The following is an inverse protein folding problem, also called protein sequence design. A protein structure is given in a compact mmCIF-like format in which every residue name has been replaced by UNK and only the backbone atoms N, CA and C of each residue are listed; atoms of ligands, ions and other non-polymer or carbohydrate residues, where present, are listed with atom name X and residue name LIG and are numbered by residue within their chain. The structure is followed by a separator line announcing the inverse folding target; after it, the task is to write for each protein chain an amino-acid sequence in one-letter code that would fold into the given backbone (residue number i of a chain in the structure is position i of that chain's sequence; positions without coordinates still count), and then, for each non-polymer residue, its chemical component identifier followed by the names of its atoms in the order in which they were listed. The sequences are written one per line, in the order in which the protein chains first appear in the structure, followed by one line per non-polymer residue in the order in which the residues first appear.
data_IF_242232343178
#
_entry.id   IF_242232343178
#
_cell.length_a   1.000
_cell.length_b   1.000
_cell.length_c   1.000
_cell.angle_alpha   90.00
_cell.angle_beta   90.00
_cell.angle_gamma   90.00
#
_symmetry.space_group_name_H-M   'P 1'
#
loop_
_entity.id
_entity.type
_entity.pdbx_description
1 polymer ?
#
# COMPACT_ATOMS: atom_id res chain seq x y z
N UNK A 1 10.61 28.01 2.81
CA UNK A 1 10.43 27.31 2.49
C UNK A 1 9.76 26.21 2.94
N UNK A 2 8.73 25.58 2.90
CA UNK A 2 7.70 24.73 4.43
C UNK A 2 8.47 23.27 2.91
N UNK A 3 8.87 22.34 3.76
CA UNK A 3 9.40 21.11 3.32
C UNK A 3 8.35 20.37 3.12
N UNK A 4 8.20 20.55 1.41
CA UNK A 4 6.88 19.12 1.13
C UNK A 4 6.33 18.07 2.32
N UNK A 5 5.50 18.28 2.08
CA UNK A 5 5.41 16.38 3.48
C UNK A 5 5.71 15.54 2.38
N UNK A 6 6.28 14.45 3.29
CA UNK A 6 7.20 12.60 2.35
C UNK A 6 5.79 12.07 1.56
N UNK A 7 6.21 11.45 0.28
CA UNK A 7 5.43 10.96 -0.31
C UNK A 7 5.53 9.33 -0.02
N UNK A 8 4.92 9.16 -0.11
CA UNK A 8 4.64 7.40 0.09
C UNK A 8 5.92 6.64 -1.29
N UNK A 9 6.32 7.29 -2.53
CA UNK A 9 6.91 7.21 -3.31
C UNK A 9 8.58 7.14 -2.77
N UNK A 10 8.61 8.52 -1.88
CA UNK A 10 9.67 8.59 -1.40
C UNK A 10 10.20 7.85 -0.28
N UNK A 11 9.37 6.94 0.71
CA UNK A 11 9.13 5.79 1.71
C UNK A 11 9.52 4.60 1.04
N UNK A 12 9.08 4.37 -0.45
CA UNK A 12 9.84 3.55 -1.06
C UNK A 12 11.16 3.26 -1.74
N UNK A 13 11.41 4.65 -1.89
CA UNK A 13 12.75 5.03 -2.48
C UNK A 13 13.93 4.85 -1.74
N UNK A 14 13.53 5.34 -0.30
CA UNK A 14 14.36 4.91 0.60
C UNK A 14 15.02 3.68 1.05
N UNK A 15 13.79 2.80 1.31
CA UNK A 15 13.73 1.01 1.65
C UNK A 15 14.34 0.87 0.59
N UNK A 16 14.43 1.26 -0.74
CA UNK A 16 14.90 0.76 -2.38
C UNK A 16 16.61 0.63 -1.70
N UNK A 17 16.64 1.63 -1.70
CA UNK A 17 18.39 2.42 -1.29
C UNK A 17 18.52 1.61 -0.26
N UNK A 18 18.32 1.72 1.24
CA UNK A 18 18.62 0.70 1.99
C UNK A 18 19.01 -0.58 1.92
N UNK A 19 17.57 -1.23 1.32
CA UNK A 19 18.29 -2.79 1.18
C UNK A 19 19.24 -3.44 0.18
N UNK A 20 19.27 -2.43 -1.05
CA UNK A 20 20.63 -2.27 -1.57
C UNK A 20 22.11 -2.13 -0.83
N UNK A 21 21.88 -1.41 -0.02
CA UNK A 21 23.44 -1.25 0.60
C UNK A 21 23.45 -2.36 2.12
N UNK A 22 22.51 -3.02 2.38
CA UNK A 22 22.66 -4.14 2.97
C UNK A 22 22.78 -5.29 2.61
N UNK A 23 22.43 -5.25 1.39
CA UNK A 23 22.61 -6.70 0.09
C UNK A 23 24.16 -6.48 0.11
N UNK A 24 24.86 -4.89 0.01
CA UNK A 24 26.02 -4.86 -0.64
C UNK A 24 26.72 -4.84 0.52
N UNK A 25 26.34 -5.30 1.63
CA UNK A 25 27.47 -5.38 2.57
C UNK A 25 27.86 -4.12 3.72
N UNK A 26 26.84 -3.01 3.25
CA UNK A 26 27.58 -1.94 3.62
C UNK A 26 26.59 -1.39 4.90
N UNK A 27 27.34 -1.33 5.77
CA UNK A 27 26.32 -1.38 7.16
C UNK A 27 26.99 0.41 7.68
N UNK A 28 25.29 0.52 8.30
CA UNK A 28 25.90 1.74 9.04
C UNK A 28 25.69 1.44 10.65
N UNK A 29 26.28 2.19 11.00
CA UNK A 29 26.54 1.70 12.97
C UNK A 29 25.26 1.61 13.56
N UNK A 30 24.27 3.03 13.29
CA UNK A 30 22.76 3.14 13.65
C UNK A 30 21.92 3.26 12.37
N UNK A 31 20.43 2.53 12.14
CA UNK A 31 19.52 2.83 11.99
C UNK A 31 18.30 3.30 12.23
N UNK A 32 17.59 4.12 12.05
CA UNK A 32 16.30 4.68 12.49
C UNK A 32 15.27 4.48 11.77
N UNK A 33 14.96 3.59 11.74
CA UNK A 33 13.94 3.23 11.09
C UNK A 33 12.09 3.37 11.42
N UNK A 34 11.69 4.33 11.27
CA UNK A 34 10.48 5.32 11.72
C UNK A 34 9.34 5.37 10.44
N UNK A 35 8.15 5.35 11.41
CA UNK A 35 6.65 6.14 10.50
C UNK A 35 5.79 5.08 10.77
N UNK A 36 4.65 5.47 9.85
CA UNK A 36 3.33 5.31 9.57
C UNK A 36 2.90 3.60 9.07
N UNK A 37 4.01 3.23 8.15
CA UNK A 37 3.91 2.18 7.49
C UNK A 37 4.77 1.13 8.11
N UNK A 38 4.58 0.20 8.92
CA UNK A 38 5.37 -1.10 9.79
C UNK A 38 5.97 -2.08 8.25
N UNK A 39 5.53 -2.15 7.52
CA UNK A 39 5.71 -2.71 7.12
C UNK A 39 7.58 -3.33 6.18
N UNK A 40 8.01 -1.61 5.46
CA UNK A 40 9.15 -1.37 5.20
C UNK A 40 10.34 -1.20 6.68
N UNK A 41 9.78 -0.83 7.66
CA UNK A 41 10.53 -0.72 8.78
C UNK A 41 10.60 -2.36 9.20
N UNK A 42 10.22 -3.27 9.10
CA UNK A 42 9.86 -4.54 9.71
C UNK A 42 10.81 -5.53 8.56
N UNK A 43 10.78 -5.16 6.94
CA UNK A 43 11.47 -5.40 6.01
C UNK A 43 12.79 -5.18 6.27
N UNK A 44 13.10 -3.93 6.39
CA UNK A 44 14.78 -3.79 6.95
C UNK A 44 15.39 -4.15 7.84
N UNK A 45 14.80 -4.43 9.52
CA UNK A 45 14.94 -4.70 10.33
C UNK A 45 15.19 -6.54 10.28
N UNK A 46 14.38 -7.36 9.47
CA UNK A 46 14.71 -8.14 9.18
C UNK A 46 16.00 -8.73 8.10
N UNK A 47 16.17 -8.03 7.77
CA UNK A 47 17.26 -7.79 6.66
C UNK A 47 18.38 -7.53 7.01
N UNK A 48 18.59 -6.83 7.85
CA UNK A 48 19.82 -6.42 9.05
C UNK A 48 19.79 -7.67 9.83
N UNK A 49 19.17 -8.26 10.63
CA UNK A 49 19.41 -9.25 11.47
C UNK A 49 19.46 -10.52 10.71
N UNK A 50 19.85 -10.83 9.31
CA UNK A 50 19.56 -11.46 8.61
C UNK A 50 21.21 -11.86 7.92
N UNK A 51 21.39 -10.62 7.43
CA UNK A 51 22.72 -10.27 6.46
C UNK A 51 23.85 -10.08 7.44
N UNK A 52 23.71 -9.12 8.41
CA UNK A 52 24.96 -9.11 9.12
C UNK A 52 25.78 -10.40 9.34
N UNK A 53 24.76 -10.59 10.48
CA UNK A 53 26.11 -12.06 10.95
C UNK A 53 25.42 -13.22 10.63
N UNK A 54 26.52 -14.07 10.15
CA UNK A 54 26.48 -15.26 10.00
C UNK A 54 25.23 -16.12 10.71
N UNK A 55 24.77 -17.46 10.53
CA UNK A 55 24.04 -18.38 11.59
C UNK A 55 24.57 -18.25 13.13
N UNK A 56 25.64 -19.06 13.11
CA UNK A 56 26.49 -19.71 14.15
C UNK A 56 26.67 -18.00 14.90
N UNK A 57 26.57 -16.96 14.38
CA UNK A 57 27.47 -15.48 15.31
C UNK A 57 25.89 -15.15 15.84
N UNK A 58 24.94 -15.14 15.26
CA UNK A 58 23.42 -14.54 15.80
C UNK A 58 23.21 -15.33 17.04
N UNK A 59 23.31 -16.32 17.54
CA UNK A 59 23.04 -17.00 18.43
C UNK A 59 24.07 -15.97 19.68
N UNK A 60 24.73 -15.82 19.68
CA UNK A 60 26.06 -14.73 20.54
C UNK A 60 25.79 -13.23 20.78
N UNK A 61 25.63 -12.57 19.24
CA UNK A 61 25.55 -11.21 18.42
C UNK A 61 24.40 -10.59 18.37
N UNK A 62 23.31 -11.36 18.56
CA UNK A 62 22.36 -10.65 18.19
C UNK A 62 21.00 -10.54 19.08
N UNK A 63 20.94 -9.63 19.48
CA UNK A 63 20.22 -9.12 20.69
C UNK A 63 19.01 -8.44 20.08
N UNK A 64 17.89 -8.86 20.68
CA UNK A 64 16.23 -7.93 20.42
C UNK A 64 15.71 -7.78 21.75
N UNK A 65 15.99 -6.34 21.40
CA UNK A 65 15.27 -5.77 23.04
C UNK A 65 13.81 -5.03 22.65
N UNK A 66 12.58 -4.76 23.31
CA UNK A 66 11.52 -4.39 23.26
C UNK A 66 11.51 -2.67 24.03
N UNK A 67 10.87 -1.81 23.08
CA UNK A 67 10.92 -0.64 23.90
C UNK A 67 9.96 -0.44 25.16
N UNK A 68 9.07 -1.33 25.37
CA UNK A 68 7.99 -1.55 26.79
C UNK A 68 8.98 -2.11 27.65
N UNK A 69 9.42 -2.97 27.60
CA UNK A 69 10.38 -4.06 28.07
C UNK A 69 12.17 -3.24 29.11
N UNK A 70 12.31 -2.22 28.38
CA UNK A 70 13.27 -1.99 28.27
C UNK A 70 13.58 -0.04 28.38
N UNK A 71 15.01 0.24 29.20
CA UNK A 71 15.22 1.24 29.26
C UNK A 71 16.22 2.11 28.70
N UNK A 72 16.43 3.27 28.06
CA UNK A 72 17.69 3.64 27.52
C UNK A 72 19.53 3.43 27.55
N UNK A 73 18.98 3.45 29.03
CA UNK A 73 20.26 3.01 29.81
C UNK A 73 20.87 1.95 29.32
N UNK A 74 19.87 0.59 29.57
CA UNK A 74 19.91 -0.45 29.46
C UNK A 74 20.66 -0.90 28.25
N UNK A 75 19.71 -0.45 26.93
CA UNK A 75 20.29 -1.01 25.40
C UNK A 75 21.38 -0.03 25.28
N UNK A 76 22.19 1.45 25.63
CA UNK A 76 23.34 2.05 26.13
C UNK A 76 24.34 1.00 26.32
N UNK A 77 24.02 0.16 27.45
CA UNK A 77 25.12 -0.50 27.66
C UNK A 77 24.79 -1.81 26.94
N UNK A 78 24.26 -2.55 26.36
CA UNK A 78 24.19 -3.24 25.61
C UNK A 78 24.62 -3.02 24.18
N UNK A 79 24.87 -1.70 23.64
CA UNK A 79 25.49 -1.51 22.25
C UNK A 79 26.62 -1.13 22.42
N UNK A 80 27.31 -1.26 24.00
CA UNK A 80 28.31 -1.07 24.18
C UNK A 80 29.67 -2.24 24.54
N UNK A 81 29.10 -3.17 24.21
CA UNK A 81 29.25 -4.51 24.57
C UNK A 81 30.25 -4.52 23.51
N UNK A 82 31.32 -5.46 23.58
CA UNK A 82 32.40 -6.08 22.26
C UNK A 82 31.70 -7.24 21.72
N UNK A 83 31.45 -7.32 20.50
CA UNK A 83 30.90 -8.96 20.01
C UNK A 83 31.71 -9.66 20.16
N UNK A 84 30.88 -11.13 20.12
CA UNK A 84 32.04 -12.52 20.60
C UNK A 84 32.33 -13.03 19.55
N UNK A 85 33.84 -12.89 19.37
CA UNK A 85 34.24 -13.74 18.39
C UNK A 85 33.75 -13.98 16.57
N UNK A 86 33.33 -12.40 16.96
CA UNK A 86 32.58 -11.60 15.03
C UNK A 86 32.95 -10.28 15.18
N UNK A 87 33.12 -9.66 14.06
CA UNK A 87 33.41 -8.39 13.85
C UNK A 87 31.98 -7.28 14.12
N UNK A 88 30.72 -8.31 14.53
CA UNK A 88 29.96 -6.62 14.59
C UNK A 88 28.75 -7.93 15.57
N UNK A 89 28.01 -6.72 16.58
CA UNK A 89 27.02 -6.88 17.32
C UNK A 89 26.12 -6.15 16.53
N UNK A 90 24.43 -6.67 16.62
CA UNK A 90 23.07 -6.24 16.28
C UNK A 90 22.78 -6.29 17.43
N UNK A 91 21.93 -5.04 17.79
CA UNK A 91 20.99 -4.78 18.69
C UNK A 91 19.50 -4.24 17.83
N UNK A 92 18.40 -4.96 17.93
CA UNK A 92 17.45 -4.85 17.31
C UNK A 92 16.81 -4.19 18.42
N UNK A 93 16.01 -2.86 18.65
CA UNK A 93 15.07 -2.11 19.66
C UNK A 93 13.92 -1.81 18.90
N UNK A 94 12.94 -3.28 18.87
CA UNK A 94 11.23 -3.28 18.74
C UNK A 94 11.20 -1.85 19.42
N UNK A 95 9.51 -1.34 18.63
CA UNK A 95 8.76 -0.91 19.69
C UNK A 95 9.43 0.68 20.17
N UNK A 96 10.60 1.21 19.71
CA UNK A 96 10.91 2.55 20.38
C UNK A 96 10.11 3.31 20.82
N UNK A 97 8.94 3.58 20.43
CA UNK A 97 8.24 4.71 20.82
C UNK A 97 7.81 4.11 22.29
N UNK A 98 7.75 3.39 22.64
CA UNK A 98 7.63 2.77 23.97
C UNK A 98 8.84 2.78 24.91
N UNK A 99 10.10 2.88 24.19
CA UNK A 99 10.89 3.28 25.59
C UNK A 99 11.15 4.00 26.72
N UNK A 100 11.19 4.04 27.38
CA UNK A 100 11.26 4.98 28.75
C UNK A 100 12.57 5.60 28.69
N UNK A 101 12.66 6.96 27.98
CA UNK A 101 13.75 7.68 28.54
C UNK A 101 14.45 7.99 26.52
N UNK A 102 14.12 7.53 25.88
CA UNK A 102 13.96 7.14 24.51
C UNK A 102 15.30 8.26 24.04
N UNK A 103 15.34 9.88 24.08
CA UNK A 103 15.97 10.95 23.77
C UNK A 103 17.86 10.37 24.37
N UNK A 104 17.52 10.10 26.00
CA UNK A 104 18.79 10.05 26.08
C UNK A 104 19.73 8.44 25.58
N UNK A 105 19.20 7.88 24.32
CA UNK A 105 19.83 6.90 23.45
C UNK A 105 20.71 8.41 22.66
N UNK A 106 20.84 9.40 22.69
CA UNK A 106 21.62 10.61 21.89
C UNK A 106 23.04 9.91 22.54
N UNK A 107 23.03 9.58 23.61
CA UNK A 107 24.73 9.48 24.58
C UNK A 107 25.58 8.56 23.55
N UNK A 108 24.37 7.40 23.11
CA UNK A 108 25.27 6.56 22.14
C UNK A 108 25.34 7.03 20.79
N UNK A 109 24.26 7.69 20.01
CA UNK A 109 23.93 8.12 18.38
C UNK A 109 24.99 8.53 18.20
N UNK A 110 25.10 9.84 19.02
CA UNK A 110 26.24 10.82 18.46
C UNK A 110 27.74 10.09 18.41
N UNK A 111 28.10 9.31 19.06
CA UNK A 111 29.43 8.14 18.77
C UNK A 111 28.89 6.92 19.37
N UNK A 112 28.47 6.48 17.84
CA UNK A 112 28.35 4.74 18.16
C UNK A 112 29.33 3.96 17.56
N UNK A 113 29.47 2.79 18.55
CA UNK A 113 30.63 1.68 18.52
C UNK A 113 30.61 1.02 17.19
N UNK A 114 31.69 1.20 16.92
CA UNK A 114 31.90 0.83 15.08
C UNK A 114 32.00 -0.81 15.10
N UNK A 115 31.55 -1.44 15.95
CA UNK A 115 31.14 -2.95 16.05
C UNK A 115 29.76 -3.43 16.07
N UNK A 116 29.39 -2.10 16.44
CA UNK A 116 27.51 -2.66 16.88
C UNK A 116 26.99 -1.82 15.56
N UNK A 117 26.08 -2.94 15.45
CA UNK A 117 24.79 -1.84 14.37
C UNK A 117 23.77 -2.26 15.11
N UNK A 118 23.06 -1.00 15.61
CA UNK A 118 22.14 -0.64 16.65
C UNK A 118 20.36 -0.09 15.30
N UNK A 119 19.33 -0.47 15.23
CA UNK A 119 18.61 -1.11 14.46
C UNK A 119 17.83 -0.63 15.42
N UNK A 120 16.78 0.48 15.17
CA UNK A 120 15.62 1.53 16.06
C UNK A 120 14.46 1.63 15.11
N UNK A 121 13.52 0.78 15.97
CA UNK A 121 12.38 0.03 14.95
C UNK A 121 11.33 1.01 15.61
N UNK A 122 11.00 2.40 15.22
CA UNK A 122 9.78 3.52 15.94
C UNK A 122 8.74 3.65 15.01
N UNK A 123 7.40 2.92 15.56
CA UNK A 123 6.04 2.54 14.45
C UNK A 123 5.35 3.84 14.77
N UNK A 124 4.30 3.52 13.69
CA UNK A 124 3.40 4.54 14.13
C UNK A 124 3.29 6.07 14.17
N UNK A 125 4.50 6.13 14.39
CA UNK A 125 4.76 7.90 14.26
C UNK A 125 6.59 8.45 14.23
N UNK A 126 6.67 9.41 13.75
CA UNK A 126 8.13 10.06 13.58
C UNK A 126 8.20 10.20 14.94
N UNK A 127 9.82 10.22 14.92
CA UNK A 127 10.58 10.57 16.46
C UNK A 127 10.94 12.23 16.01
N UNK A 128 10.66 12.91 16.90
CA UNK A 128 11.01 14.30 16.41
C UNK A 128 12.52 14.81 16.03
N UNK A 129 12.33 15.04 15.18
CA UNK A 129 13.46 15.84 14.13
C UNK A 129 14.27 16.58 14.89
N UNK A 130 13.75 17.30 15.94
CA UNK A 130 15.09 18.38 16.63
C UNK A 130 15.49 17.51 17.64
N UNK A 131 15.00 17.01 17.93
CA UNK A 131 16.13 16.12 18.86
C UNK A 131 17.85 15.63 18.83
N UNK A 132 18.00 16.14 20.25
CA UNK A 132 19.39 15.46 20.11
C UNK A 132 19.42 13.65 19.01
N UNK A 133 18.71 13.47 20.06
CA UNK A 133 18.56 11.51 19.92
C UNK A 133 18.58 11.51 18.33
N UNK A 134 17.19 12.06 17.41
CA UNK A 134 17.25 12.23 15.79
C UNK A 134 18.59 12.54 15.39
N UNK A 135 19.03 13.94 15.51
CA UNK A 135 20.25 14.03 14.96
C UNK A 135 21.64 13.77 14.92
N UNK A 136 21.43 12.88 16.02
CA UNK A 136 22.37 11.88 16.29
C UNK A 136 22.42 10.62 15.08
N UNK A 137 20.85 10.15 15.08
CA UNK A 137 20.87 8.97 14.04
C UNK A 137 21.09 9.27 12.72
N UNK A 138 20.94 10.59 12.46
CA UNK A 138 21.29 11.33 11.16
C UNK A 138 22.21 11.32 10.48
N UNK A 139 23.10 12.05 11.72
CA UNK A 139 24.72 12.59 11.32
C UNK A 139 25.45 11.24 11.21
N UNK A 140 25.49 9.89 12.23
CA UNK A 140 26.29 8.96 12.38
C UNK A 140 25.42 7.66 11.69
N UNK A 141 24.33 7.63 11.16
CA UNK A 141 23.61 5.97 10.97
C UNK A 141 23.03 6.41 9.64
N UNK A 142 21.59 6.04 9.09
CA UNK A 142 21.03 5.83 8.14
C UNK A 142 19.29 5.79 8.96
N UNK A 143 18.63 6.61 7.97
CA UNK A 143 17.38 6.85 8.49
C UNK A 143 16.22 6.59 7.23
N UNK A 144 15.28 6.00 7.66
CA UNK A 144 14.07 5.45 6.53
C UNK A 144 12.89 6.25 7.50
N UNK A 145 12.12 6.95 6.77
CA UNK A 145 10.88 7.60 7.67
C UNK A 145 9.76 6.97 6.56
N UNK A 146 8.74 6.41 6.74
CA UNK A 146 8.10 5.41 6.29
C UNK A 146 6.44 5.99 6.19
N UNK A 147 5.42 6.31 5.47
CA UNK A 147 4.07 6.82 5.17
C UNK A 147 3.59 6.05 4.76
N UNK A 148 2.36 5.74 5.54
CA UNK A 148 1.40 4.83 4.40
C UNK A 148 0.49 4.90 3.01
N UNK A 149 0.60 4.27 1.98
CA UNK A 149 0.50 4.32 0.94
C UNK A 149 -1.37 4.89 1.11
N UNK A 150 -1.15 5.61 0.11
CA UNK A 150 -3.04 6.22 -0.78
C UNK A 150 -3.20 4.87 -1.89
N UNK A 151 -4.50 4.93 -1.70
CA UNK A 151 -5.30 3.95 -2.49
C UNK A 151 -4.93 3.44 -3.79
N UNK A 152 -5.10 4.77 -4.22
CA UNK A 152 -4.17 5.15 -6.05
C UNK A 152 -2.65 5.15 -6.13
N UNK A 153 -2.02 4.61 -5.19
CA UNK A 153 -0.77 4.41 -5.05
C UNK A 153 -0.49 2.83 -5.04
N UNK A 154 -0.91 2.00 -4.33
CA UNK A 154 -1.17 0.78 -4.39
C UNK A 154 -0.60 0.08 -5.45
N UNK A 155 -1.53 -0.17 -6.37
CA UNK A 155 -1.73 -0.43 -7.56
C UNK A 155 -0.18 -0.41 -8.38
N UNK A 156 0.52 0.81 -8.48
CA UNK A 156 1.62 0.72 -8.83
C UNK A 156 2.79 0.71 -7.93
N UNK A 157 2.66 0.62 -6.93
CA UNK A 157 3.76 0.00 -5.73
C UNK A 157 3.78 -1.61 -5.97
N UNK A 158 2.45 -2.26 -5.84
CA UNK A 158 2.35 -3.51 -6.33
C UNK A 158 2.65 -4.56 -7.79
N UNK A 159 2.28 -3.33 -8.58
CA UNK A 159 3.37 -3.83 -9.83
C UNK A 159 5.21 -3.39 -10.20
N UNK A 160 5.49 -2.70 -9.49
CA UNK A 160 6.72 -3.18 -9.42
C UNK A 160 7.17 -3.75 -8.27
N UNK A 161 6.51 -4.14 -6.96
CA UNK A 161 7.31 -4.82 -6.05
C UNK A 161 6.93 -6.96 -6.88
N UNK A 162 6.05 -6.88 -7.31
CA UNK A 162 6.03 -7.86 -8.38
C UNK A 162 7.00 -8.24 -9.49
N UNK A 163 7.08 -6.86 -10.10
CA UNK A 163 8.74 -7.15 -11.46
C UNK A 163 9.78 -7.00 -10.69
N UNK A 164 10.35 -6.33 -9.28
CA UNK A 164 10.87 -7.08 -8.83
C UNK A 164 10.99 -8.52 -8.30
N UNK A 165 10.22 -9.33 -8.31
CA UNK A 165 10.11 -10.89 -7.98
C UNK A 165 10.54 -11.40 -9.18
N UNK A 166 10.51 -10.58 -10.95
CA UNK A 166 10.58 -11.37 -12.03
C UNK A 166 9.69 -11.74 -13.05
N UNK A 167 8.07 -10.94 -12.16
CA UNK A 167 7.00 -11.97 -12.58
C UNK A 167 6.27 -10.24 -13.34
N UNK A 168 5.16 -10.34 -14.21
CA UNK A 168 4.33 -9.54 -14.55
C UNK A 168 3.08 -9.87 -13.52
N UNK A 169 2.10 -8.89 -14.05
CA UNK A 169 1.14 -9.27 -13.26
C UNK A 169 -0.50 -9.11 -14.53
N UNK A 170 -1.12 -9.01 -14.56
CA UNK A 170 -2.20 -8.73 -15.60
C UNK A 170 -3.02 -7.78 -14.73
N UNK A 171 -3.98 -6.10 -15.42
CA UNK A 171 -4.86 -5.47 -15.32
C UNK A 171 -5.89 -6.19 -14.22
N UNK A 172 -6.44 -7.09 -14.34
CA UNK A 172 -7.87 -7.65 -13.71
C UNK A 172 -6.88 -8.18 -12.35
N UNK A 173 -6.04 -9.16 -12.59
CA UNK A 173 -5.40 -9.53 -11.52
C UNK A 173 -5.00 -8.56 -10.40
N UNK A 174 -4.28 -7.71 -11.24
CA UNK A 174 -4.14 -6.33 -9.81
C UNK A 174 -5.20 -5.79 -9.30
N UNK A 175 -6.13 -5.47 -9.63
CA UNK A 175 -7.45 -4.58 -9.28
C UNK A 175 -8.16 -5.61 -8.71
N UNK A 176 -7.76 -7.17 -8.95
CA UNK A 176 -8.56 -8.15 -8.05
C UNK A 176 -7.59 -8.32 -6.59
N UNK A 177 -6.23 -7.97 -6.80
CA UNK A 177 -5.61 -8.06 -5.59
C UNK A 177 -6.07 -6.62 -4.81
N UNK A 178 -5.79 -5.43 -5.30
CA UNK A 178 -6.02 -4.05 -4.55
C UNK A 178 -7.76 -4.13 -3.86
N UNK A 179 -8.75 -4.36 -4.49
CA UNK A 179 -9.87 -4.34 -3.92
C UNK A 179 -9.72 -4.89 -2.79
N UNK A 180 -9.29 -5.98 -3.06
CA UNK A 180 -9.32 -7.45 -1.73
C UNK A 180 -8.85 -7.28 -0.36
N UNK A 181 -7.32 -6.42 -0.77
CA UNK A 181 -6.29 -6.77 0.08
C UNK A 181 -6.14 -4.93 0.56
N UNK A 182 -7.20 -4.15 0.04
CA UNK A 182 -6.83 -2.76 0.25
C UNK A 182 -5.38 -2.20 0.44
N UNK A 183 -4.92 -1.61 1.65
CA UNK A 183 -3.93 -0.90 1.65
C UNK A 183 -2.76 -0.86 2.62
N UNK A 184 -2.83 -2.45 2.82
CA UNK A 184 -2.27 -3.04 3.82
C UNK A 184 -1.19 -3.79 3.26
N UNK A 185 0.16 -3.03 3.40
CA UNK A 185 1.27 -3.30 2.73
C UNK A 185 1.65 -4.93 3.07
N UNK A 186 1.75 -5.17 4.20
CA UNK A 186 2.39 -6.74 5.28
C UNK A 186 1.26 -7.30 4.62
N UNK A 187 0.05 -6.98 5.00
CA UNK A 187 -1.18 -8.14 4.49
C UNK A 187 -0.90 -8.54 2.38
N UNK A 188 -0.85 -7.65 1.82
CA UNK A 188 -0.07 -7.70 0.54
C UNK A 188 0.87 -8.34 0.32
N UNK A 189 1.78 -8.26 0.87
CA UNK A 189 3.20 -8.70 0.65
C UNK A 189 3.03 -10.45 1.34
N UNK A 190 3.01 -10.90 2.22
CA UNK A 190 2.19 -12.16 2.63
C UNK A 190 2.03 -12.59 1.74
N UNK A 191 0.10 -12.34 1.16
CA UNK A 191 -0.32 -12.65 0.02
C UNK A 191 0.28 -13.43 -1.10
N UNK A 192 1.52 -12.51 -1.11
CA UNK A 192 1.95 -12.29 -2.81
C UNK A 192 3.22 -13.50 -2.36
N UNK A 193 3.90 -13.38 -1.33
CA UNK A 193 4.59 -14.46 -0.58
C UNK A 193 4.13 -15.93 -0.97
N UNK A 194 3.03 -16.33 -0.81
CA UNK A 194 2.49 -17.15 -0.62
C UNK A 194 1.71 -17.84 -2.23
N UNK A 195 1.41 -16.87 -2.79
CA UNK A 195 1.24 -17.37 -4.14
C UNK A 195 2.49 -17.24 -4.98
N UNK A 196 2.98 -16.85 -4.92
CA UNK A 196 4.33 -16.78 -6.12
C UNK A 196 5.19 -18.56 -5.43
N UNK A 197 5.27 -19.07 -3.96
CA UNK A 197 5.81 -19.99 -3.86
C UNK A 197 4.80 -20.75 -4.78
N UNK A 198 3.59 -20.59 -4.60
CA UNK A 198 2.38 -21.57 -5.37
C UNK A 198 2.49 -21.93 -6.97
N UNK A 199 3.21 -20.90 -7.35
CA UNK A 199 3.15 -20.79 -8.95
C UNK A 199 3.88 -21.27 -9.63
N UNK A 200 3.54 -22.56 -10.52
CA UNK A 200 4.61 -23.50 -11.75
C UNK A 200 5.51 -22.77 -11.59
N UNK A 201 6.78 -23.64 -12.15
CA UNK A 201 8.26 -23.34 -12.43
C UNK A 201 8.35 -22.86 -14.03
N UNK A 202 8.56 -21.61 -13.74
CA UNK A 202 9.11 -20.86 -15.03
C UNK A 202 7.85 -19.97 -15.63
N UNK A 203 6.42 -19.79 -14.56
CA UNK A 203 5.47 -18.54 -14.71
C UNK A 203 6.13 -17.35 -14.59
N UNK A 204 5.63 -16.15 -15.43
CA UNK A 204 6.25 -15.20 -15.64
C UNK A 204 5.31 -13.83 -15.89
N UNK A 205 3.93 -14.57 -15.91
CA UNK A 205 3.03 -13.43 -15.06
C UNK A 205 2.01 -14.05 -14.28
N UNK A 206 1.36 -13.19 -13.26
CA UNK A 206 0.89 -13.57 -12.54
C UNK A 206 -1.23 -13.40 -13.38
N UNK A 207 -2.06 -14.35 -13.48
CA UNK A 207 -3.17 -13.90 -14.21
C UNK A 207 -4.73 -14.05 -12.68
N UNK A 208 -5.89 -13.86 -13.38
CA UNK A 208 -6.58 -13.72 -12.60
C UNK A 208 -6.98 -15.38 -12.33
N UNK A 209 -7.06 -16.17 -12.85
CA UNK A 209 -7.11 -17.09 -12.29
C UNK A 209 -6.05 -17.78 -11.19
N UNK A 210 -4.24 -17.02 -11.25
CA UNK A 210 -3.95 -17.59 -9.87
C UNK A 210 -4.27 -17.03 -8.87
N UNK A 211 -4.85 -15.88 -8.65
CA UNK A 211 -5.19 -15.04 -7.88
C UNK A 211 -6.87 -16.09 -7.12
N UNK A 212 -7.71 -16.11 -8.24
CA UNK A 212 -8.47 -17.26 -7.56
C UNK A 212 -7.85 -18.74 -6.87
N UNK A 213 -7.46 -19.47 -7.72
CA UNK A 213 -6.65 -20.48 -7.15
C UNK A 213 -6.21 -20.25 -5.90
N UNK A 214 -5.47 -19.29 -5.20
CA UNK A 214 -4.40 -18.86 -4.37
C UNK A 214 -4.84 -18.25 -3.11
N UNK A 215 -5.62 -17.22 -3.72
CA UNK A 215 -6.14 -16.64 -2.64
C UNK A 215 -7.72 -16.28 -2.44
N UNK A 216 -8.24 -16.92 -3.32
CA UNK A 216 -9.77 -17.46 -2.90
C UNK A 216 -10.61 -16.59 -3.18
N UNK A 217 -10.20 -15.13 -4.25
CA UNK A 217 -10.95 -14.40 -4.85
C UNK A 217 -11.35 -14.31 -6.11
N UNK A 218 -12.96 -14.69 -6.06
CA UNK A 218 -13.77 -15.19 -7.46
C UNK A 218 -13.21 -14.81 -8.68
N UNK A 219 -12.64 -14.77 -9.71
CA UNK A 219 -12.47 -14.37 -10.61
C UNK A 219 -13.78 -13.50 -11.30
N UNK A 220 -14.91 -14.26 -11.40
CA UNK A 220 -16.07 -13.83 -12.28
C UNK A 220 -16.84 -12.97 -10.98
N UNK A 221 -16.84 -13.01 -10.06
CA UNK A 221 -17.42 -11.98 -8.91
C UNK A 221 -16.78 -11.50 -7.78
N UNK A 222 -16.28 -9.97 -8.78
CA UNK A 222 -15.47 -9.08 -7.70
C UNK A 222 -15.79 -7.52 -8.11
N UNK A 223 -15.09 -6.96 -7.32
CA UNK A 223 -15.64 -5.22 -8.19
C UNK A 223 -14.72 -4.95 -9.10
N UNK A 224 -14.14 -5.31 -9.39
CA UNK A 224 -13.66 -5.31 -11.24
C UNK A 224 -15.15 -5.65 -12.47
N UNK A 225 -14.80 -6.92 -12.40
CA UNK A 225 -16.63 -7.39 -12.65
C UNK A 225 -17.78 -6.82 -12.64
N UNK A 226 -18.09 -6.34 -11.62
CA UNK A 226 -19.23 -5.56 -11.23
C UNK A 226 -19.41 -4.10 -11.97
N UNK A 227 -18.32 -3.59 -11.69
CA UNK A 227 -18.09 -1.89 -12.28
C UNK A 227 -18.12 -2.27 -14.09
N UNK A 228 -17.05 -3.42 -14.21
CA UNK A 228 -17.13 -3.61 -16.18
C UNK A 228 -18.74 -3.49 -16.63
N UNK A 229 -19.53 -4.77 -15.32
CA UNK A 229 -21.53 -4.82 -15.72
C UNK A 229 -21.88 -3.48 -15.78
N UNK A 230 -21.38 -2.71 -14.64
CA UNK A 230 -22.19 -1.66 -14.44
C UNK A 230 -21.95 -0.49 -15.59
N UNK A 231 -20.95 -0.41 -16.09
CA UNK A 231 -20.27 0.62 -17.13
C UNK A 231 -20.64 0.10 -18.66
N UNK A 232 -20.69 -1.10 -18.67
CA UNK A 232 -21.47 -1.12 -19.85
C UNK A 232 -22.98 -1.38 -20.12
N UNK A 233 -24.05 -1.33 -18.94
CA UNK A 233 -25.19 -1.20 -18.58
C UNK A 233 -25.35 -2.59 -18.80
N UNK A 234 -24.78 -3.65 -18.54
CA UNK A 234 -25.27 -4.93 -18.32
C UNK A 234 -25.61 -4.88 -16.99
N UNK A 235 -26.77 -4.77 -16.16
CA UNK A 235 -27.58 -5.10 -15.11
C UNK A 235 -28.11 -6.02 -14.92
N UNK A 236 -28.15 -7.78 -15.53
CA UNK A 236 -28.44 -8.87 -15.32
C UNK A 236 -27.08 -9.44 -14.70
N UNK A 237 -25.79 -8.91 -15.54
CA UNK A 237 -24.76 -9.44 -15.03
C UNK A 237 -23.85 -8.98 -13.50
N UNK A 238 -24.11 -7.59 -13.34
CA UNK A 238 -23.97 -6.60 -12.13
C UNK A 238 -25.18 -7.33 -11.40
N UNK A 239 -26.68 -7.16 -11.22
CA UNK A 239 -27.13 -7.89 -10.12
C UNK A 239 -26.95 -9.23 -9.86
N UNK A 240 -26.29 -10.24 -10.46
CA UNK A 240 -25.71 -11.10 -10.17
C UNK A 240 -24.83 -11.48 -9.25
N UNK A 241 -23.33 -10.59 -9.41
CA UNK A 241 -23.00 -10.07 -8.67
C UNK A 241 -22.92 -9.64 -7.73
N UNK A 242 -24.07 -8.52 -7.53
CA UNK A 242 -24.43 -8.14 -5.65
C UNK A 242 -24.91 -8.93 -5.00
N UNK A 243 -26.05 -10.33 -5.64
CA UNK A 243 -26.13 -11.48 -5.16
C UNK A 243 -25.50 -12.33 -4.13
N UNK A 244 -23.79 -12.30 -4.75
CA UNK A 244 -22.94 -13.05 -4.36
C UNK A 244 -22.26 -12.20 -3.45
N UNK A 245 -21.92 -10.85 -3.61
CA UNK A 245 -21.71 -10.23 -2.50
C UNK A 245 -22.77 -10.12 -1.41
N UNK A 246 -23.89 -10.30 -1.59
CA UNK A 246 -24.61 -10.35 -0.37
C UNK A 246 -24.77 -11.63 0.48
N UNK A 247 -24.30 -12.58 -0.46
CA UNK A 247 -24.15 -13.84 0.52
C UNK A 247 -22.71 -13.92 1.02
N UNK A 248 -21.79 -12.75 0.91
CA UNK A 248 -20.08 -13.22 1.59
C UNK A 248 -20.00 -11.73 1.50
N UNK A 249 -20.90 -10.80 2.59
CA UNK A 249 -20.66 -9.48 3.13
C UNK A 249 -19.29 -9.07 3.60
N UNK A 250 -18.60 -10.30 4.55
CA UNK A 250 -17.45 -10.08 5.01
C UNK A 250 -16.35 -9.59 4.06
N UNK A 251 -16.44 -10.79 2.65
CA UNK A 251 -14.91 -10.75 1.78
C UNK A 251 -15.32 -9.71 0.82
N UNK A 252 -16.77 -8.71 1.06
CA UNK A 252 -17.01 -8.01 -0.06
C UNK A 252 -18.26 -6.63 0.73
N UNK A 253 -17.14 -5.97 1.77
CA UNK A 253 -17.92 -4.89 2.11
C UNK A 253 -18.30 -3.91 1.51
N UNK A 254 -19.56 -2.97 1.68
CA UNK A 254 -20.11 -2.01 0.57
C UNK A 254 -19.66 -1.25 0.74
N UNK A 255 -18.78 -0.62 1.20
CA UNK A 255 -17.87 0.50 1.14
C UNK A 255 -16.87 -0.01 0.23
N UNK A 256 -15.92 -0.94 -0.02
CA UNK A 256 -15.46 -1.29 -1.09
C UNK A 256 -15.74 -1.17 -2.21
N UNK A 257 -16.80 -1.92 -2.77
CA UNK A 257 -17.58 -1.71 -3.75
C UNK A 257 -18.27 -0.33 -4.33
N UNK A 258 -18.73 0.63 -2.89
CA UNK A 258 -18.91 1.73 -3.55
C UNK A 258 -17.51 3.10 -3.90
N UNK A 259 -16.51 2.76 -3.20
CA UNK A 259 -15.38 2.98 -3.52
C UNK A 259 -15.23 3.03 -5.08
N UNK A 260 -15.08 1.34 -5.41
CA UNK A 260 -14.65 1.04 -7.05
C UNK A 260 -15.61 1.61 -7.82
N UNK A 261 -17.08 1.94 -7.69
CA UNK A 261 -17.91 2.49 -8.23
C UNK A 261 -17.65 4.38 -8.52
N UNK A 262 -17.31 4.16 -7.22
CA UNK A 262 -16.62 6.17 -7.64
C UNK A 262 -15.54 6.00 -8.15
N UNK A 263 -14.53 5.44 -8.34
CA UNK A 263 -13.40 5.30 -9.15
C UNK A 263 -13.55 5.36 -10.85
N UNK A 264 -14.96 4.65 -10.87
CA UNK A 264 -14.84 4.75 -12.60
C UNK A 264 -15.71 5.49 -12.90
N UNK A 265 -17.20 5.75 -12.51
CA UNK A 265 -17.87 6.66 -12.97
C UNK A 265 -17.16 8.19 -13.03
N UNK A 266 -15.97 8.36 -11.66
CA UNK A 266 -15.31 9.74 -11.64
C UNK A 266 -14.57 9.50 -13.04
N UNK A 267 -13.85 8.74 -13.33
CA UNK A 267 -12.43 8.65 -14.87
C UNK A 267 -14.08 8.69 -15.74
N UNK A 268 -14.89 8.13 -16.17
CA UNK A 268 -16.09 8.52 -16.95
C UNK A 268 -16.55 10.27 -17.10
N UNK A 269 -16.76 10.59 -15.83
CA UNK A 269 -16.62 12.17 -15.51
C UNK A 269 -16.29 13.04 -16.47
N UNK A 270 -14.83 12.57 -16.00
CA UNK A 270 -13.16 13.11 -16.81
C UNK A 270 -13.64 13.62 -18.09
N UNK A 271 -13.81 12.12 -18.85
CA UNK A 271 -13.26 12.28 -19.94
C UNK A 271 -14.98 12.91 -20.89
N UNK A 272 -15.74 12.83 -20.19
CA UNK A 272 -16.80 13.66 -20.81
C UNK A 272 -17.01 15.24 -20.55
N UNK A 273 -16.59 15.55 -19.13
CA UNK A 273 -16.24 17.16 -19.19
C UNK A 273 -14.86 17.22 -19.99
N UNK A 274 -14.22 16.40 -20.07
CA UNK A 274 -12.78 17.21 -21.32
C UNK A 274 -13.40 17.37 -22.84
N UNK A 275 -14.83 16.36 -23.05
CA UNK A 275 -15.44 16.04 -24.22
C UNK A 275 -16.39 17.30 -24.71
N UNK A 276 -17.35 17.98 -23.26
CA UNK A 276 -17.67 18.98 -23.40
C UNK A 276 -17.24 20.35 -23.71
N UNK A 277 -15.83 20.88 -22.63
CA UNK A 277 -15.19 21.62 -23.24
C UNK A 277 -14.68 21.70 -24.30
N UNK A 278 -14.55 21.13 -24.68
CA UNK A 278 -13.86 21.22 -26.14
C UNK A 278 -14.97 21.34 -27.13
N UNK A 279 -16.09 20.70 -27.10
CA UNK A 279 -17.35 20.97 -28.09
C UNK A 279 -17.61 22.65 -28.04
N UNK A 280 -17.83 23.30 -26.74
CA UNK A 280 -18.39 24.30 -25.81
C UNK A 280 -17.78 25.38 -25.95
N UNK A 281 -16.11 25.27 -24.96
CA UNK A 281 -15.23 26.45 -24.71
C UNK A 281 -14.18 26.31 -26.38
N UNK A 282 -14.14 25.27 -26.82
CA UNK A 282 -13.02 26.12 -28.28
C UNK A 282 -11.67 25.16 -27.63
N UNK A 283 -11.75 24.60 -26.39
CA UNK A 283 -10.64 24.06 -25.85
C UNK A 283 -10.41 22.87 -26.57
N UNK A 284 -8.65 22.56 -27.20
CA UNK A 284 -8.43 21.22 -27.69
C UNK A 284 -8.74 20.07 -26.74
N UNK A 285 -9.65 19.00 -27.33
CA UNK A 285 -9.62 17.83 -26.66
C UNK A 285 -7.81 17.47 -26.31
N UNK A 286 -7.58 16.81 -25.28
CA UNK A 286 -6.31 16.45 -24.76
C UNK A 286 -5.40 14.98 -25.29
N UNK A 287 -4.46 15.38 -25.59
CA UNK A 287 -4.14 13.50 -26.61
C UNK A 287 -4.15 12.50 -25.87
N UNK A 288 -3.71 10.99 -26.16
CA UNK A 288 -4.00 10.16 -25.57
C UNK A 288 -2.99 9.89 -24.56
N UNK A 289 -1.77 10.73 -24.86
CA UNK A 289 -1.07 10.66 -23.98
C UNK A 289 -1.03 12.27 -22.71
N UNK A 290 -1.54 12.72 -22.80
CA UNK A 290 -2.01 13.58 -21.86
C UNK A 290 -3.67 13.37 -20.92
N UNK A 291 -4.12 12.83 -21.32
CA UNK A 291 -5.41 12.37 -20.70
C UNK A 291 -5.08 10.83 -20.40
N UNK A 292 -4.01 9.85 -20.54
CA UNK A 292 -3.60 9.01 -19.41
C UNK A 292 -2.95 9.22 -18.12
N UNK A 293 -2.26 10.74 -18.74
CA UNK A 293 -1.71 11.58 -17.15
C UNK A 293 -2.72 11.91 -16.47
N UNK A 294 -3.67 12.39 -16.94
CA UNK A 294 -4.99 12.60 -16.13
C UNK A 294 -5.53 12.11 -15.20
N UNK A 295 -5.99 10.85 -16.02
CA UNK A 295 -6.80 9.84 -15.43
C UNK A 295 -5.78 8.69 -14.65
N UNK A 296 -4.07 8.71 -14.41
CA UNK A 296 -3.13 8.31 -13.88
C UNK A 296 -3.19 6.57 -14.37
N UNK A 297 -3.53 6.95 -15.68
CA UNK A 297 -2.71 5.22 -16.38
C UNK A 297 -2.12 5.26 -17.18
N UNK A 298 -1.72 4.03 -17.69
CA UNK A 298 -0.06 3.31 -17.88
C UNK A 298 -0.62 2.73 -19.27
N UNK A 299 -1.99 2.09 -19.19
CA UNK A 299 -2.28 1.60 -20.78
C UNK A 299 -3.32 2.11 -21.56
N UNK A 300 -2.79 2.15 -22.74
CA UNK A 300 -3.54 2.63 -23.96
C UNK A 300 -5.01 1.54 -24.01
N UNK A 301 -4.99 0.40 -23.71
CA UNK A 301 -6.09 -0.50 -23.93
C UNK A 301 -7.44 -0.07 -22.97
N UNK A 302 -6.74 0.43 -21.91
CA UNK A 302 -7.57 0.68 -20.94
C UNK A 302 -8.11 1.74 -20.90
N UNK A 303 -7.32 2.68 -21.52
CA UNK A 303 -8.27 4.56 -21.82
C UNK A 303 -8.66 4.23 -22.97
N UNK A 304 -8.64 3.19 -23.99
CA UNK A 304 -9.80 2.99 -24.90
C UNK A 304 -10.97 2.50 -24.50
N UNK A 305 -11.14 1.45 -23.34
CA UNK A 305 -12.66 1.35 -22.90
C UNK A 305 -12.87 2.38 -21.88
N UNK A 306 -12.08 3.40 -21.29
CA UNK A 306 -12.91 4.30 -20.61
C UNK A 306 -13.48 5.23 -21.46
N UNK A 307 -12.72 5.66 -22.81
CA UNK A 307 -13.38 6.15 -23.75
C UNK A 307 -14.52 5.93 -24.42
N UNK A 308 -14.85 4.13 -24.75
CA UNK A 308 -15.74 4.12 -25.33
C UNK A 308 -17.16 3.85 -23.67
N UNK A 309 -16.77 3.69 -22.61
CA UNK A 309 -17.79 3.20 -21.77
C UNK A 309 -17.82 4.88 -21.45
N UNK A 310 -17.37 5.95 -21.49
CA UNK A 310 -18.28 7.19 -21.20
C UNK A 310 -18.68 7.45 -22.41
N UNK A 311 -19.27 7.28 -23.70
CA UNK A 311 -19.63 7.46 -24.57
C UNK A 311 -21.43 6.93 -24.31
N UNK A 312 -21.21 5.68 -23.34
CA UNK A 312 -22.47 5.13 -23.00
C UNK A 312 -23.34 6.11 -21.59
N UNK A 313 -22.83 7.05 -21.34
CA UNK A 313 -22.91 8.00 -20.12
C UNK A 313 -22.90 9.51 -20.38
N UNK A 314 -24.49 10.23 -20.35
CA UNK A 314 -23.95 11.48 -20.18
C UNK A 314 -23.99 12.38 -18.98
N UNK A 315 -23.07 13.13 -19.32
CA UNK A 315 -22.79 13.88 -17.55
C UNK A 315 -23.64 14.11 -16.82
N UNK A 316 -24.60 14.38 -17.28
CA UNK A 316 -26.28 14.75 -16.20
C UNK A 316 -26.38 12.90 -15.59
N UNK A 317 -26.33 12.36 -16.11
CA UNK A 317 -26.19 11.03 -15.39
C UNK A 317 -25.27 10.39 -14.48
N UNK A 318 -23.74 10.88 -15.29
CA UNK A 318 -22.80 10.76 -14.41
C UNK A 318 -22.56 10.88 -13.18
N UNK A 319 -22.97 12.55 -13.08
CA UNK A 319 -22.99 13.48 -11.81
C UNK A 319 -23.89 13.46 -10.74
N UNK A 320 -25.52 12.76 -11.37
CA UNK A 320 -26.16 12.11 -10.80
C UNK A 320 -25.94 10.54 -9.87
N UNK A 321 -24.96 9.87 -10.80
CA UNK A 321 -24.59 8.74 -10.14
C UNK A 321 -23.79 9.28 -8.92
N UNK A 322 -22.59 10.12 -9.19
CA UNK A 322 -21.54 10.88 -8.02
C UNK A 322 -22.68 10.76 -6.89
N UNK A 323 -23.90 11.88 -6.84
CA UNK A 323 -24.30 12.12 -5.86
C UNK A 323 -24.79 10.93 -5.33
N UNK A 324 -25.24 9.64 -5.63
CA UNK A 324 -26.28 8.81 -5.25
C UNK A 324 -24.41 7.89 -4.63
N UNK A 325 -23.94 7.57 -4.75
CA UNK A 325 -22.32 7.18 -4.80
C UNK A 325 -21.87 7.40 -3.23
N UNK A 326 -22.05 9.08 -3.10
CA UNK A 326 -22.00 9.75 -1.75
C UNK A 326 -22.94 9.50 -0.86
N UNK A 327 -24.53 9.34 -1.07
CA UNK A 327 -25.20 8.92 -0.53
C UNK A 327 -24.88 7.21 0.51
N UNK A 328 -25.17 6.57 -0.93
CA UNK A 328 -24.25 5.34 -0.44
C UNK A 328 -23.22 5.08 0.38
N UNK A 329 -22.13 5.74 0.20
CA UNK A 329 -20.70 5.81 1.15
C UNK A 329 -21.32 6.20 2.75
N UNK A 330 -22.36 7.53 2.83
CA UNK A 330 -22.72 7.67 4.40
C UNK A 330 -23.16 5.97 4.98
N UNK A 331 -24.23 5.69 3.69
CA UNK A 331 -25.39 4.66 4.58
C UNK A 331 -24.20 3.14 4.91
N UNK A 332 -23.39 3.20 4.14
CA UNK A 332 -22.38 2.05 4.18
C UNK A 332 -21.98 2.23 5.71
N UNK A 333 -21.35 3.52 6.11
CA UNK A 333 -20.88 3.41 7.58
C UNK A 333 -21.92 3.90 8.62
N UNK A 334 -22.93 3.56 8.15
CA UNK A 334 -24.46 3.59 9.07
C UNK A 334 -25.14 4.79 9.04
N UNK A 335 -24.86 5.56 8.34
CA UNK A 335 -25.56 6.84 8.18
C UNK A 335 -27.10 6.72 7.31
N UNK A 336 -28.21 7.15 8.17
CA UNK A 336 -29.30 6.57 7.54
C UNK A 336 -29.53 5.23 6.58
N UNK A 337 -28.97 4.63 7.31
CA UNK A 337 -28.67 2.93 6.71
C UNK A 337 -30.53 2.26 7.08
N UNK A 338 -31.41 2.52 7.67
CA UNK A 338 -32.29 2.10 8.06
C UNK A 338 -32.40 0.78 8.58
N UNK A 339 -31.55 0.39 8.86
CA UNK A 339 -30.83 -1.09 9.31
C UNK A 339 -31.02 -2.11 8.60
N UNK A 340 -31.36 -1.97 7.12
CA UNK A 340 -30.79 -2.51 5.62
C UNK A 340 -29.30 -3.08 5.59
N UNK A 341 -29.19 -4.30 5.40
CA UNK A 341 -27.57 -5.25 5.11
C UNK A 341 -27.16 -4.61 3.99
N UNK A 342 -26.08 -4.55 4.17
CA UNK A 342 -24.76 -4.21 2.89
C UNK A 342 -25.28 -5.00 1.19
N UNK A 343 -26.19 -6.10 1.71
CA UNK A 343 -26.61 -6.47 -0.02
C UNK A 343 -27.53 -6.07 -0.64
N UNK A 344 -28.69 -5.50 1.04
CA UNK A 344 -29.70 -5.03 0.00
C UNK A 344 -29.66 -3.41 -0.43
N UNK A 345 -28.15 -3.03 0.30
CA UNK A 345 -28.00 -1.05 -0.31
C UNK A 345 -27.16 -1.41 -1.65
N UNK A 346 -26.53 -2.24 -1.26
CA UNK A 346 -26.00 -2.57 -2.76
C UNK A 346 -26.80 -2.41 -4.01
N UNK A 347 -28.12 -3.58 -3.91
CA UNK A 347 -29.16 -3.95 -4.73
C UNK A 347 -29.68 -2.80 -5.11
N UNK A 348 -30.34 -1.70 -4.19
CA UNK A 348 -31.09 -0.78 -4.33
C UNK A 348 -29.95 0.39 -5.14
N UNK A 349 -28.76 0.45 -4.56
CA UNK A 349 -27.58 1.50 -5.60
C UNK A 349 -27.68 1.08 -7.25
N UNK A 350 -27.47 -0.07 -7.40
CA UNK A 350 -27.51 -0.44 -8.55
C UNK A 350 -28.61 -0.56 -9.46
N UNK A 351 -29.53 -0.57 -8.73
CA UNK A 351 -31.07 -0.02 -9.79
C UNK A 351 -31.41 1.34 -9.71
N UNK A 352 -30.88 2.16 -8.79
CA UNK A 352 -30.99 3.54 -9.06
C UNK A 352 -30.03 3.97 -9.87
N UNK A 353 -28.91 3.51 -10.49
CA UNK A 353 -27.99 3.55 -10.93
C UNK A 353 -28.57 3.38 -12.71
N UNK A 354 -28.91 2.30 -13.19
CA UNK A 354 -29.73 1.32 -13.60
C UNK A 354 -30.90 2.35 -14.40
N UNK A 355 -31.48 2.83 -13.71
CA UNK A 355 -32.68 4.33 -13.78
C UNK A 355 -32.40 5.18 -14.10
N UNK A 356 -30.95 5.84 -14.05
CA UNK A 356 -30.65 6.67 -14.35
C UNK A 356 -30.05 6.47 -15.68
#
# INVERSE_FOLDING_TARGET
MAKSALKFKDSVAAYEKLAQEIAARRFAPVYLLMGEESYFIDAIAERLATTVLGEAERAFNQITVYGKDSEAGQVINLCRQMPMMGSYQVVILKEAQQLRGLDKLSLYTQKPSPTTILVICHKEKNADKRSAFYKGCAANGAVLESVRPRDYEIASWLQRFIAGKGLAIDTKALSMLTDHLGTDISKISNELGKLVVSLPEGTKRITDADIEANIGISKDFNNFELCKAVVTRDMARALMIAEHFARNPKDNPLLVTVLALFGQFKELFIVNYLRWTARHKGMPFPSDAELMRILKKNNVYVLGEIKQNAANWDNRRVFNILGLLREYDAKSKGMNAGGASDGELLRELLLKIFLL
#
